data_IF_546639070531
#
_entry.id   IF_546639070531
#
_cell.length_a   1.000
_cell.length_b   1.000
_cell.length_c   1.000
_cell.angle_alpha   90.00
_cell.angle_beta   90.00
_cell.angle_gamma   90.00
#
_symmetry.space_group_name_H-M   'P 1'
#
loop_
_entity.id
_entity.type
_entity.pdbx_description
1 polymer ?
#
# COMPACT_ATOMS: atom_id res chain seq x y z
N UNK A 1 23.03 -9.60 12.43
CA UNK A 1 23.49 -9.00 11.08
C UNK A 1 23.16 -8.93 9.87
N UNK A 2 21.07 -8.50 9.93
CA UNK A 2 20.31 -8.14 8.97
C UNK A 2 20.46 -7.19 7.94
N UNK A 3 21.45 -7.83 7.15
CA UNK A 3 21.80 -7.01 5.66
C UNK A 3 19.99 -6.59 4.57
N UNK A 4 19.93 -5.55 4.78
CA UNK A 4 19.01 -4.91 4.30
C UNK A 4 19.37 -4.84 2.60
N UNK A 5 20.11 -5.54 2.22
CA UNK A 5 20.27 -4.98 0.42
C UNK A 5 18.91 -4.79 -0.25
N UNK A 6 18.46 -3.62 0.15
CA UNK A 6 17.35 -3.06 -0.90
C UNK A 6 18.20 -2.94 -2.52
N UNK A 7 18.36 -3.91 -2.65
CA UNK A 7 17.94 -4.15 -4.34
C UNK A 7 17.24 -3.43 -5.21
N UNK A 8 17.36 -2.13 -5.09
CA UNK A 8 16.67 -1.33 -6.20
C UNK A 8 17.44 -1.58 -7.37
N UNK A 9 16.97 -2.45 -7.44
CA UNK A 9 17.68 -2.78 -8.99
C UNK A 9 16.74 -2.50 -10.11
N UNK A 10 17.24 -1.33 -10.06
CA UNK A 10 16.48 -0.76 -11.38
C UNK A 10 17.62 -1.50 -12.32
N UNK A 11 16.80 -2.08 -13.54
CA UNK A 11 17.10 -3.12 -14.35
C UNK A 11 17.77 -1.83 -15.28
N UNK A 12 18.74 -1.28 -15.07
CA UNK A 12 19.56 -0.13 -15.52
C UNK A 12 20.37 -0.63 -16.46
N UNK A 13 20.76 0.63 -18.05
CA UNK A 13 20.91 0.51 -19.10
C UNK A 13 22.28 -0.21 -18.90
N UNK A 14 22.60 -0.35 -17.38
CA UNK A 14 23.95 -1.33 -17.10
C UNK A 14 24.01 -2.69 -17.18
N UNK A 15 22.43 -3.43 -17.41
CA UNK A 15 22.53 -4.38 -17.16
C UNK A 15 22.31 -5.40 -18.36
N UNK A 16 21.72 -4.68 -19.64
CA UNK A 16 21.92 -5.27 -21.00
C UNK A 16 23.50 -4.84 -21.44
N UNK A 17 23.83 -3.96 -21.30
CA UNK A 17 25.18 -3.64 -21.81
C UNK A 17 26.67 -4.94 -21.16
N UNK A 18 26.18 -5.43 -19.85
CA UNK A 18 26.85 -6.72 -19.40
C UNK A 18 26.31 -7.75 -20.07
N UNK A 19 25.45 -8.03 -20.16
CA UNK A 19 24.86 -9.23 -21.33
C UNK A 19 25.12 -8.87 -22.66
N UNK A 20 25.13 -7.76 -23.43
CA UNK A 20 25.89 -7.62 -24.64
C UNK A 20 27.35 -8.11 -24.43
N UNK A 21 28.16 -7.41 -23.25
CA UNK A 21 29.32 -8.09 -23.38
C UNK A 21 29.54 -8.92 -23.19
N UNK A 22 29.14 -9.82 -22.48
CA UNK A 22 29.02 -11.34 -22.38
C UNK A 22 29.15 -12.45 -23.67
N UNK A 23 28.04 -11.77 -24.71
CA UNK A 23 27.34 -12.45 -26.27
C UNK A 23 28.70 -12.07 -26.70
N UNK A 24 29.13 -11.00 -26.97
CA UNK A 24 30.46 -10.47 -27.41
C UNK A 24 31.80 -11.19 -27.43
N UNK A 25 31.95 -11.62 -26.34
CA UNK A 25 32.76 -12.64 -25.76
C UNK A 25 33.00 -14.03 -26.21
N UNK A 26 31.71 -14.68 -26.22
CA UNK A 26 31.60 -15.72 -26.02
C UNK A 26 31.15 -16.25 -27.80
N UNK A 27 30.83 -15.20 -28.15
CA UNK A 27 30.26 -15.57 -30.15
C UNK A 27 31.84 -15.11 -31.16
N UNK A 28 32.12 -16.36 -31.71
CA UNK A 28 33.42 -16.54 -32.09
C UNK A 28 33.30 -15.30 -33.68
N UNK A 29 32.71 -14.76 -34.27
CA UNK A 29 32.14 -13.68 -35.12
C UNK A 29 30.99 -12.68 -34.57
N UNK A 30 31.31 -11.92 -33.63
CA UNK A 30 30.16 -10.73 -33.17
C UNK A 30 29.74 -10.04 -33.97
N UNK A 31 30.15 -10.04 -35.23
CA UNK A 31 30.12 -9.20 -36.57
C UNK A 31 28.86 -9.94 -37.84
N UNK A 32 28.72 -11.07 -37.24
CA UNK A 32 27.60 -11.98 -37.96
C UNK A 32 26.39 -11.61 -37.90
N UNK A 33 25.65 -11.93 -38.84
CA UNK A 33 24.19 -11.50 -38.86
C UNK A 33 23.15 -12.02 -37.93
N UNK A 34 23.02 -13.64 -37.28
CA UNK A 34 22.82 -14.01 -36.27
C UNK A 34 23.36 -13.52 -35.43
N UNK A 35 24.67 -12.39 -35.04
CA UNK A 35 24.76 -12.37 -33.72
C UNK A 35 24.31 -10.94 -33.53
N UNK A 36 24.27 -10.39 -34.40
CA UNK A 36 23.47 -9.03 -34.69
C UNK A 36 21.78 -9.44 -34.18
N UNK A 37 20.97 -9.95 -35.04
CA UNK A 37 19.64 -10.29 -34.38
C UNK A 37 19.58 -10.78 -33.26
N UNK A 38 20.62 -11.31 -33.09
CA UNK A 38 20.31 -12.32 -31.31
C UNK A 38 20.17 -10.70 -30.42
N UNK A 39 21.39 -9.78 -30.33
CA UNK A 39 21.51 -8.77 -29.55
C UNK A 39 20.82 -8.10 -30.03
N UNK A 40 19.94 -7.75 -31.13
CA UNK A 40 18.75 -6.71 -31.39
C UNK A 40 17.20 -7.55 -30.74
N UNK A 41 17.67 -8.57 -30.83
CA UNK A 41 16.36 -9.27 -30.08
C UNK A 41 16.41 -8.71 -28.25
N UNK A 42 17.36 -9.59 -27.90
CA UNK A 42 17.51 -9.17 -26.58
C UNK A 42 17.26 -8.18 -26.04
N UNK A 43 18.09 -7.13 -26.77
CA UNK A 43 17.71 -5.64 -26.23
C UNK A 43 16.12 -5.36 -26.18
N UNK A 44 15.64 -5.48 -27.21
CA UNK A 44 14.22 -5.06 -27.24
C UNK A 44 13.63 -5.62 -26.10
N UNK A 45 13.82 -7.33 -25.84
CA UNK A 45 13.50 -8.11 -24.51
C UNK A 45 13.18 -7.03 -23.57
N UNK A 46 14.67 -6.60 -23.27
CA UNK A 46 14.73 -5.60 -22.25
C UNK A 46 14.98 -4.87 -22.10
N UNK A 47 14.05 -3.95 -22.57
CA UNK A 47 13.30 -2.73 -23.04
C UNK A 47 11.47 -2.88 -22.29
N UNK A 48 11.64 -4.20 -23.54
CA UNK A 48 9.93 -4.08 -22.84
C UNK A 48 9.70 -4.78 -21.53
N UNK A 49 10.82 -5.84 -20.79
CA UNK A 49 10.64 -5.63 -19.60
C UNK A 49 10.83 -4.62 -18.84
N UNK A 50 11.82 -4.03 -19.15
CA UNK A 50 11.71 -2.28 -18.01
C UNK A 50 10.28 -1.55 -18.84
N UNK A 51 10.34 -1.82 -19.60
CA UNK A 51 8.59 -0.94 -19.75
C UNK A 51 7.20 -1.58 -18.66
N UNK A 52 7.43 -3.02 -18.62
CA UNK A 52 6.16 -3.79 -18.63
C UNK A 52 6.87 -3.82 -16.69
N UNK A 53 7.84 -3.83 -16.35
CA UNK A 53 8.23 -3.55 -14.88
C UNK A 53 7.47 -2.28 -14.37
N UNK A 54 7.57 -1.36 -14.64
CA UNK A 54 7.76 -0.11 -14.60
C UNK A 54 5.89 0.61 -14.44
N UNK A 55 5.32 -0.35 -15.84
CA UNK A 55 3.76 -0.14 -15.76
C UNK A 55 3.27 -1.30 -14.58
N UNK A 56 3.49 -2.06 -14.42
CA UNK A 56 3.18 -3.22 -13.12
C UNK A 56 3.59 -2.51 -11.90
N UNK A 57 4.68 -1.40 -11.51
CA UNK A 57 5.08 -0.61 -10.52
C UNK A 57 4.21 0.20 -10.66
N UNK A 58 3.49 1.17 -11.48
CA UNK A 58 2.52 2.39 -11.25
C UNK A 58 0.98 1.80 -11.05
N UNK A 59 0.84 0.72 -11.61
CA UNK A 59 -0.61 -0.01 -11.57
C UNK A 59 -0.72 -0.35 -9.89
N UNK A 60 -0.07 -1.46 -9.28
CA UNK A 60 0.42 -0.96 -7.75
C UNK A 60 0.09 -0.17 -7.21
N UNK A 61 1.19 0.66 -7.48
CA UNK A 61 0.87 2.33 -7.01
C UNK A 61 -0.74 2.76 -6.85
N UNK A 62 -1.24 3.00 -7.96
CA UNK A 62 -2.63 3.28 -8.43
C UNK A 62 -3.09 2.23 -7.55
N UNK A 63 -3.21 1.28 -7.40
CA UNK A 63 -4.25 0.25 -6.86
C UNK A 63 -4.29 1.03 -5.36
N UNK A 64 -3.02 0.80 -4.63
CA UNK A 64 -2.80 0.96 -3.33
C UNK A 64 -3.41 2.59 -2.88
N UNK A 65 -3.35 3.47 -3.83
CA UNK A 65 -3.93 4.81 -3.38
C UNK A 65 -5.34 5.10 -3.61
N UNK A 66 -6.29 4.05 -4.82
CA UNK A 66 -7.57 3.70 -4.71
C UNK A 66 -7.55 2.72 -3.69
N UNK A 67 -7.19 1.72 -3.21
CA UNK A 67 -7.41 1.15 -1.49
C UNK A 67 -7.50 2.42 -0.55
N UNK A 68 -6.57 2.98 -0.14
CA UNK A 68 -6.57 4.25 0.24
C UNK A 68 -7.72 4.99 0.82
N UNK A 69 -7.72 5.47 -0.81
CA UNK A 69 -8.99 6.37 -0.90
C UNK A 69 -10.57 5.49 -0.23
N UNK A 70 -10.84 4.51 -0.92
CA UNK A 70 -11.97 3.60 -0.96
C UNK A 70 -12.18 3.43 0.93
N UNK A 71 -11.42 2.96 1.37
CA UNK A 71 -11.66 3.72 2.82
C UNK A 71 -11.68 5.16 3.26
N UNK A 72 -13.57 5.26 2.79
CA UNK A 72 -13.83 6.57 3.66
C UNK A 72 -13.98 6.37 5.25
N UNK A 73 -12.57 6.86 5.40
CA UNK A 73 -12.92 7.62 7.03
C UNK A 73 -13.89 7.71 7.20
N UNK A 74 -14.59 7.17 8.58
CA UNK A 74 -15.50 7.52 9.20
C UNK A 74 -15.13 9.07 9.75
N UNK A 75 -16.66 9.72 9.52
CA UNK A 75 -16.01 11.40 9.56
C UNK A 75 -15.96 11.55 11.55
N UNK A 76 -15.09 12.29 11.30
CA UNK A 76 -14.76 12.54 13.38
C UNK A 76 -15.94 12.98 14.13
N UNK A 77 -16.87 13.01 15.25
CA UNK A 77 -17.76 13.59 15.83
C UNK A 77 -17.92 14.69 16.24
N UNK A 78 -17.72 15.40 15.24
CA UNK A 78 -17.25 17.09 15.80
C UNK A 78 -18.26 17.88 16.47
N UNK A 79 -18.42 17.89 17.42
CA UNK A 79 -19.56 18.56 18.35
C UNK A 79 -19.93 20.22 17.90
N UNK A 80 -20.48 20.84 17.53
CA UNK A 80 -20.88 22.39 17.45
C UNK A 80 -21.38 22.62 18.82
N UNK A 81 -20.68 23.37 18.95
CA UNK A 81 -21.28 24.65 19.91
C UNK A 81 -22.49 25.50 19.64
N UNK A 82 -23.54 25.40 20.24
CA UNK A 82 -24.99 26.19 20.08
C UNK A 82 -24.60 27.49 19.59
N UNK A 83 -24.21 28.35 19.68
CA UNK A 83 -23.99 29.77 20.32
C UNK A 83 -23.05 30.64 18.90
N UNK A 84 -23.23 29.79 17.89
CA UNK A 84 -22.32 30.59 16.38
C UNK A 84 -23.25 31.24 15.83
N UNK A 85 -23.79 32.18 15.63
CA UNK A 85 -24.57 33.05 14.28
C UNK A 85 -24.11 32.95 12.82
N UNK A 86 -22.51 32.77 13.39
CA UNK A 86 -21.67 32.55 11.91
C UNK A 86 -21.94 31.70 10.76
N UNK A 87 -21.53 31.97 9.79
CA UNK A 87 -22.11 31.16 8.69
C UNK A 87 -21.03 29.87 8.43
N UNK A 88 -20.14 30.45 8.98
CA UNK A 88 -18.23 30.05 8.45
C UNK A 88 -18.00 29.22 9.85
N UNK A 89 -17.94 27.45 9.87
CA UNK A 89 -16.79 26.95 11.25
C UNK A 89 -15.58 26.75 11.14
N UNK A 90 -14.87 27.21 11.98
CA UNK A 90 -13.16 27.09 12.49
C UNK A 90 -12.79 25.77 13.37
N UNK A 91 -12.01 25.18 12.96
CA UNK A 91 -11.39 23.74 13.48
C UNK A 91 -10.24 23.99 14.03
N UNK A 92 -10.05 24.23 15.05
CA UNK A 92 -8.38 24.15 15.54
C UNK A 92 -8.03 22.84 15.94
N UNK A 93 -6.88 22.75 16.17
CA UNK A 93 -6.21 21.59 16.27
C UNK A 93 -6.74 20.74 17.69
N UNK A 94 -7.03 21.04 18.88
CA UNK A 94 -7.82 21.10 19.77
C UNK A 94 -9.15 20.58 19.64
N UNK A 95 -10.05 20.88 18.88
CA UNK A 95 -11.03 20.23 18.80
C UNK A 95 -11.19 18.88 17.98
N UNK A 96 -10.06 18.90 16.91
CA UNK A 96 -9.85 17.56 16.42
C UNK A 96 -9.53 16.55 17.71
N UNK A 97 -8.45 16.93 18.22
CA UNK A 97 -8.01 16.00 19.56
C UNK A 97 -8.80 15.75 20.46
N UNK A 98 -10.31 16.45 20.55
CA UNK A 98 -11.28 16.12 21.39
C UNK A 98 -11.92 15.20 20.67
N UNK A 99 -12.76 15.24 19.41
CA UNK A 99 -13.71 14.76 18.44
C UNK A 99 -12.58 13.07 18.76
N UNK A 100 -11.57 12.84 18.62
CA UNK A 100 -10.94 11.58 18.56
C UNK A 100 -10.73 11.24 19.75
N UNK A 101 -10.83 11.91 20.98
CA UNK A 101 -10.71 11.29 22.25
C UNK A 101 -12.18 10.68 22.62
N UNK A 102 -13.42 11.16 21.70
CA UNK A 102 -14.68 10.89 22.06
C UNK A 102 -14.76 9.88 21.31
N UNK A 103 -14.41 9.22 20.33
CA UNK A 103 -14.22 8.28 19.75
C UNK A 103 -14.09 7.02 20.16
N UNK A 104 -12.49 7.20 20.50
CA UNK A 104 -12.29 6.29 21.60
C UNK A 104 -13.15 5.71 22.40
N UNK A 105 -13.50 6.78 23.04
CA UNK A 105 -14.60 6.56 24.67
C UNK A 105 -15.46 5.57 23.77
N UNK A 106 -16.47 6.33 23.30
CA UNK A 106 -17.33 5.63 22.03
C UNK A 106 -16.88 4.06 21.78
N UNK A 107 -15.47 3.89 21.20
CA UNK A 107 -15.23 2.70 20.58
C UNK A 107 -14.79 1.54 21.61
N UNK A 108 -14.78 1.79 22.78
CA UNK A 108 -14.42 1.23 24.08
C UNK A 108 -15.79 0.64 24.58
N UNK A 109 -16.34 1.40 24.28
CA UNK A 109 -17.84 1.26 25.52
C UNK A 109 -18.43 0.21 24.21
N UNK A 110 -18.77 0.51 23.02
CA UNK A 110 -19.32 -0.65 22.14
C UNK A 110 -18.84 -2.08 22.25
N UNK A 111 -17.21 -1.91 22.66
CA UNK A 111 -16.54 -3.55 23.03
C UNK A 111 -16.86 -4.00 24.12
N UNK A 112 -16.80 -3.24 25.23
CA UNK A 112 -17.14 -3.32 26.66
C UNK A 112 -19.01 -4.19 26.52
N UNK A 113 -19.97 -3.59 25.66
CA UNK A 113 -21.50 -3.94 25.49
C UNK A 113 -21.37 -5.27 25.04
N UNK A 114 -20.57 -5.59 23.92
CA UNK A 114 -20.53 -6.75 22.79
C UNK A 114 -20.18 -7.62 24.15
N UNK A 115 -19.00 -7.59 24.88
CA UNK A 115 -18.18 -8.36 25.47
C UNK A 115 -19.03 -8.70 26.63
N UNK A 116 -19.88 -8.03 27.32
CA UNK A 116 -21.03 -8.32 28.31
C UNK A 116 -22.45 -9.04 27.76
N UNK A 117 -22.67 -8.51 26.45
CA UNK A 117 -23.81 -9.40 25.80
C UNK A 117 -23.21 -10.94 25.60
N UNK A 118 -21.91 -11.13 25.35
CA UNK A 118 -21.52 -12.42 24.74
C UNK A 118 -21.72 -13.25 26.63
N UNK A 119 -20.88 -12.66 27.58
CA UNK A 119 -20.96 -12.92 28.73
C UNK A 119 -22.26 -13.21 29.43
N UNK A 120 -23.38 -12.25 29.44
CA UNK A 120 -24.62 -12.44 29.75
C UNK A 120 -25.55 -14.07 29.05
N UNK A 121 -24.80 -14.05 27.44
CA UNK A 121 -25.13 -15.31 27.20
C UNK A 121 -24.84 -16.53 27.44
N UNK A 122 -23.04 -16.49 27.84
CA UNK A 122 -22.42 -17.64 28.75
C UNK A 122 -23.07 -18.65 30.07
N UNK A 123 -23.41 -16.96 30.85
CA UNK A 123 -24.13 -17.51 32.18
C UNK A 123 -25.57 -17.88 31.82
N UNK A 124 -26.35 -17.42 31.03
CA UNK A 124 -27.85 -18.00 30.59
C UNK A 124 -27.92 -19.59 30.13
N UNK A 125 -26.74 -19.87 29.28
CA UNK A 125 -26.30 -21.21 28.78
C UNK A 125 -25.98 -22.39 29.66
N UNK A 126 -24.81 -22.24 31.11
CA UNK A 126 -24.74 -22.70 31.94
C UNK A 126 -25.93 -22.40 33.06
N UNK A 127 -26.55 -21.96 32.89
CA UNK A 127 -27.97 -21.79 34.30
C UNK A 127 -28.97 -22.56 34.00
N UNK A 128 -28.99 -23.38 32.57
CA UNK A 128 -29.80 -23.87 31.61
C UNK A 128 -29.50 -25.77 31.95
N UNK A 129 -28.56 -25.87 31.74
CA UNK A 129 -27.57 -26.74 31.96
C UNK A 129 -27.27 -27.54 33.48
N UNK A 130 -27.90 -26.85 34.30
CA UNK A 130 -27.85 -26.93 35.84
C UNK A 130 -29.17 -27.29 36.30
#
# INVERSE_FOLDING_TARGET
SNSNTSSTSCYSGESWRKTDRTLRCSIKDPNSKDARALRQTFHHLSVDNQLLRMENKGLREALKVKKKQSKKSKALPLIQRKETRAKTQWWSPSKVSEARFRERVFAREEEAEKLRKVNAKKLKESNKLL
#
